data_IF_718689747176
#
_entry.id   IF_718689747176
#
_cell.length_a   1.000
_cell.length_b   1.000
_cell.length_c   1.000
_cell.angle_alpha   90.00
_cell.angle_beta   90.00
_cell.angle_gamma   90.00
#
_symmetry.space_group_name_H-M   'P 1'
#
loop_
_entity.id
_entity.type
_entity.pdbx_description
1 polymer ?
#
# COMPACT_ATOMS: atom_id res chain seq x y z
N UNK A 1 -12.26 -21.98 0.24
CA UNK A 1 -12.81 -19.52 -0.08
C UNK A 1 -11.36 -19.88 -1.29
N UNK A 2 -11.94 -19.16 -2.43
CA UNK A 2 -10.41 -18.82 -3.39
C UNK A 2 -10.30 -17.57 -3.24
N UNK A 3 -9.11 -17.42 -2.54
CA UNK A 3 -8.33 -16.04 -2.33
C UNK A 3 -7.28 -15.47 -3.83
N UNK A 4 -8.18 -14.27 -4.46
CA UNK A 4 -7.70 -13.56 -5.46
C UNK A 4 -6.77 -13.15 -5.46
N UNK A 5 -5.61 -12.96 -6.13
CA UNK A 5 -4.24 -12.26 -5.84
C UNK A 5 -4.44 -10.76 -5.80
N UNK A 6 -3.63 -10.32 -4.67
CA UNK A 6 -3.64 -8.82 -4.43
C UNK A 6 -2.29 -8.23 -4.17
N UNK A 7 -2.26 -6.66 -4.97
CA UNK A 7 -1.08 -6.25 -4.39
C UNK A 7 -1.79 -4.95 -3.86
N UNK A 8 -1.02 -5.12 -2.37
CA UNK A 8 -1.59 -3.97 -1.63
C UNK A 8 -0.88 -2.69 -1.18
N UNK A 9 -0.42 -1.92 -1.31
CA UNK A 9 0.58 -0.58 -0.73
C UNK A 9 -0.01 0.00 0.93
N UNK A 10 1.19 0.30 2.13
CA UNK A 10 0.83 0.74 3.09
C UNK A 10 1.42 1.94 3.27
N UNK A 11 1.04 3.36 3.40
CA UNK A 11 1.48 4.61 3.28
C UNK A 11 1.81 4.99 4.37
N UNK A 12 3.10 5.64 4.90
CA UNK A 12 3.69 5.94 6.09
C UNK A 12 4.22 7.30 5.52
N UNK A 13 4.43 8.28 6.89
CA UNK A 13 4.54 9.31 7.06
C UNK A 13 6.45 9.64 6.69
N UNK A 14 7.17 8.86 7.45
CA UNK A 14 8.41 8.68 6.66
C UNK A 14 9.05 7.75 6.32
N UNK A 15 10.85 7.48 5.89
CA UNK A 15 11.42 6.64 5.55
C UNK A 15 11.65 5.81 6.15
N UNK A 16 11.72 5.77 7.38
CA UNK A 16 12.01 5.52 8.60
C UNK A 16 11.15 4.09 9.23
N UNK A 17 9.56 4.48 9.20
CA UNK A 17 8.52 3.80 9.43
C UNK A 17 7.86 2.97 8.20
N UNK A 18 8.15 3.12 7.02
CA UNK A 18 8.30 2.68 5.85
C UNK A 18 9.51 1.18 5.92
N UNK A 19 10.80 1.37 6.14
CA UNK A 19 11.49 -0.15 6.24
C UNK A 19 11.29 -0.58 6.85
N UNK A 20 10.87 -0.22 8.55
CA UNK A 20 10.41 -0.87 9.90
C UNK A 20 9.31 -1.85 9.47
N UNK A 21 8.08 -1.54 8.38
CA UNK A 21 6.99 -2.24 8.35
C UNK A 21 7.02 -2.90 6.85
N UNK A 22 8.39 -2.35 5.93
CA UNK A 22 8.68 -3.82 4.73
C UNK A 22 9.68 -5.27 5.61
N UNK A 23 10.56 -4.94 6.51
CA UNK A 23 10.94 -5.92 7.31
C UNK A 23 9.91 -6.98 7.75
N UNK A 24 8.50 -6.33 8.45
CA UNK A 24 7.31 -7.20 8.70
C UNK A 24 6.80 -7.36 8.04
N UNK A 25 6.53 -7.10 7.01
CA UNK A 25 5.92 -7.63 5.72
C UNK A 25 6.41 -8.84 4.67
N UNK A 26 7.69 -8.87 4.71
CA UNK A 26 8.85 -10.05 4.10
C UNK A 26 8.60 -11.10 4.95
N UNK A 27 8.48 -11.04 6.40
CA UNK A 27 7.99 -12.11 7.53
C UNK A 27 7.15 -12.29 7.04
N UNK A 28 5.67 -11.78 7.01
CA UNK A 28 4.31 -11.72 7.78
C UNK A 28 3.75 -13.03 7.15
N UNK A 29 4.11 -13.70 5.43
CA UNK A 29 3.54 -14.78 4.58
C UNK A 29 4.25 -15.41 4.34
N UNK A 30 5.56 -15.55 4.89
CA UNK A 30 6.68 -16.46 3.75
C UNK A 30 6.43 -17.79 4.59
N UNK A 31 6.44 -18.45 3.86
CA UNK A 31 6.15 -20.08 3.71
C UNK A 31 4.40 -20.29 3.93
N UNK A 32 3.97 -18.88 3.62
CA UNK A 32 2.45 -19.66 3.82
C UNK A 32 1.70 -19.96 1.92
N UNK A 33 0.85 -19.77 1.50
CA UNK A 33 -0.26 -20.33 0.66
C UNK A 33 -0.30 -18.94 0.63
N UNK A 34 -0.15 -17.91 1.32
CA UNK A 34 -1.02 -16.52 1.02
C UNK A 34 0.41 -15.93 0.02
N UNK A 35 1.66 -16.25 0.42
CA UNK A 35 2.57 -15.50 -0.21
C UNK A 35 2.45 -15.56 -1.59
N UNK A 36 1.74 -16.13 -2.28
CA UNK A 36 1.71 -16.08 -3.89
C UNK A 36 0.60 -15.50 -4.38
N UNK A 37 -0.44 -15.27 -3.13
CA UNK A 37 -1.41 -14.24 -3.57
C UNK A 37 -1.65 -13.32 -2.79
N UNK A 38 -1.17 -12.42 -2.20
CA UNK A 38 -1.29 -11.36 -1.23
C UNK A 38 0.19 -10.50 -1.24
N UNK A 39 0.54 -9.27 -2.25
CA UNK A 39 2.03 -8.54 -2.02
C UNK A 39 1.54 -7.22 -0.94
N UNK A 40 1.84 -7.18 0.13
CA UNK A 40 2.22 -5.84 0.72
C UNK A 40 3.63 -5.29 0.45
N UNK A 41 3.41 -3.74 0.13
CA UNK A 41 5.00 -2.95 0.25
C UNK A 41 4.51 -1.83 0.72
N UNK A 42 5.27 -1.69 2.06
CA UNK A 42 5.01 -0.60 2.55
C UNK A 42 6.02 0.72 1.87
N UNK A 43 5.28 2.08 1.37
CA UNK A 43 5.84 3.06 0.91
C UNK A 43 5.62 4.34 1.90
N UNK A 44 6.75 5.49 1.77
CA UNK A 44 6.75 6.70 2.33
C UNK A 44 6.48 7.85 1.37
N UNK A 45 5.44 8.84 1.74
CA UNK A 45 5.02 10.21 1.56
C UNK A 45 6.18 10.73 0.27
N UNK A 46 6.10 11.00 -0.37
CA UNK A 46 7.61 11.91 -1.63
C UNK A 46 8.28 10.91 -2.45
N UNK A 47 7.49 9.66 -2.12
CA UNK A 47 8.14 8.32 -2.92
C UNK A 47 7.00 7.92 -4.11
N UNK A 48 7.95 7.61 -4.93
CA UNK A 48 7.14 7.19 -6.67
C UNK A 48 6.80 6.22 -6.50
N UNK A 49 5.40 6.03 -6.90
CA UNK A 49 4.89 4.55 -7.29
C UNK A 49 4.54 4.42 -8.46
N UNK A 50 4.53 5.07 -9.36
CA UNK A 50 4.60 4.96 -10.81
C UNK A 50 5.37 3.98 -11.40
N UNK A 51 4.36 3.03 -12.16
CA UNK A 51 4.92 1.89 -12.85
C UNK A 51 4.91 0.58 -12.04
N UNK A 52 4.79 1.00 -10.74
CA UNK A 52 4.68 -0.69 -9.33
C UNK A 52 3.45 -1.17 -9.80
N UNK A 53 4.04 -2.72 -10.40
CA UNK A 53 2.87 -3.59 -10.42
C UNK A 53 4.03 -5.21 -10.12
N UNK A 54 3.16 -5.92 -9.48
CA UNK A 54 3.05 -7.11 -9.79
C UNK A 54 2.40 -8.23 -9.78
N UNK A 55 3.10 -9.10 -10.18
CA UNK A 55 2.72 -10.14 -11.48
C UNK A 55 2.09 -8.98 -12.70
N UNK A 56 0.74 -8.89 -12.87
CA UNK A 56 0.06 -8.57 -14.12
C UNK A 56 -0.71 -7.02 -13.14
N UNK A 57 -0.78 -7.23 -12.01
CA UNK A 57 -1.27 -6.22 -11.03
C UNK A 57 -1.25 -5.47 -10.92
N UNK A 58 -2.00 -4.09 -11.13
CA UNK A 58 -1.93 -2.35 -10.40
C UNK A 58 -2.02 -2.73 -9.34
N UNK A 59 -2.16 -1.91 -8.44
CA UNK A 59 -2.46 -1.57 -6.69
C UNK A 59 -3.56 -1.60 -6.58
N UNK A 60 -4.32 -2.83 -6.27
CA UNK A 60 -5.71 -3.53 -5.96
C UNK A 60 -6.33 -2.40 -4.56
N UNK A 61 -5.06 -2.36 -4.02
CA UNK A 61 -5.37 -1.80 -2.00
C UNK A 61 -4.35 -1.01 -1.53
N UNK A 62 -5.20 0.35 -1.03
CA UNK A 62 -4.01 1.25 -0.31
C UNK A 62 -4.52 1.33 1.52
N UNK A 63 -3.60 1.00 2.47
CA UNK A 63 -3.98 1.22 3.70
C UNK A 63 -2.99 2.32 3.68
N UNK A 64 -3.83 3.97 4.28
CA UNK A 64 -3.17 4.91 4.79
C UNK A 64 -2.90 4.67 6.02
N UNK A 65 -1.81 4.86 6.44
CA UNK A 65 -1.09 4.59 7.95
C UNK A 65 -0.40 6.13 8.18
N UNK A 66 -0.74 7.05 7.04
CA UNK A 66 -0.21 8.79 7.72
C UNK A 66 -1.28 9.78 8.47
N UNK A 67 -0.27 10.17 9.19
CA UNK A 67 -0.57 10.83 10.57
C UNK A 67 -0.82 12.20 10.17
N UNK A 68 -0.12 12.83 8.96
CA UNK A 68 -0.13 14.26 8.38
C UNK A 68 -0.64 14.38 7.11
N UNK A 69 -2.13 14.49 7.14
CA UNK A 69 -3.11 14.36 5.84
C UNK A 69 -2.94 15.40 5.09
N UNK A 70 -3.34 17.30 5.10
CA UNK A 70 -3.33 18.12 4.49
C UNK A 70 -1.71 18.40 3.69
N UNK A 71 -0.92 17.88 4.20
CA UNK A 71 0.76 18.10 3.70
C UNK A 71 1.12 17.26 2.01
N UNK A 72 0.33 16.31 2.41
CA UNK A 72 0.42 15.17 1.59
C UNK A 72 -0.63 14.92 0.31
N UNK A 73 -1.15 15.85 0.48
CA UNK A 73 -2.72 16.14 -0.71
C UNK A 73 -2.10 16.22 -1.89
N UNK A 74 -0.98 16.74 -2.28
CA UNK A 74 -0.56 17.20 -3.80
C UNK A 74 0.20 15.76 -4.43
N UNK A 75 0.78 15.23 -3.43
CA UNK A 75 1.85 14.02 -3.64
C UNK A 75 0.63 12.88 -4.25
N UNK A 76 -0.08 12.44 -3.07
CA UNK A 76 -1.34 11.99 -3.31
C UNK A 76 -1.90 11.66 -4.48
N UNK A 77 -2.30 13.03 -5.19
CA UNK A 77 -2.99 12.98 -6.26
C UNK A 77 -2.23 12.91 -7.72
N UNK A 78 -1.15 13.27 -7.55
CA UNK A 78 -0.37 13.14 -8.65
C UNK A 78 0.77 12.23 -8.73
N UNK A 79 1.28 11.16 -7.74
CA UNK A 79 2.26 10.50 -7.76
C UNK A 79 1.32 8.53 -7.46
N UNK A 80 0.23 8.85 -6.38
CA UNK A 80 -0.71 7.54 -5.89
C UNK A 80 -1.72 7.09 -6.58
N UNK A 81 -2.47 8.11 -6.67
CA UNK A 81 -3.79 7.94 -7.58
C UNK A 81 -3.64 7.36 -8.61
N UNK A 82 -2.66 8.24 -9.90
CA UNK A 82 -2.75 7.91 -11.49
C UNK A 82 -2.32 6.07 -11.55
N UNK A 83 -1.65 5.47 -10.27
CA UNK A 83 -0.93 4.29 -10.09
C UNK A 83 -1.78 3.07 -9.73
N UNK A 84 -3.48 3.23 -9.53
CA UNK A 84 -3.90 2.33 -8.76
C UNK A 84 -4.94 1.75 -9.34
N UNK A 85 -5.05 0.42 -9.29
CA UNK A 85 -6.29 -0.24 -10.29
C UNK A 85 -7.49 0.83 -10.08
N UNK A 86 -8.32 0.55 -11.62
CA UNK A 86 -10.20 1.37 -11.19
C UNK A 86 -10.88 1.09 -10.05
N UNK A 87 -10.42 -0.13 -9.92
CA UNK A 87 -11.33 -0.53 -8.71
C UNK A 87 -11.08 -0.59 -7.57
N UNK A 88 -9.47 0.06 -7.44
CA UNK A 88 -8.50 -0.06 -5.75
C UNK A 88 -9.48 0.29 -4.78
N UNK A 89 -9.33 -0.47 -3.65
CA UNK A 89 -10.10 -0.40 -2.29
C UNK A 89 -9.04 0.54 -1.25
N UNK A 90 -9.32 1.25 -0.40
CA UNK A 90 -9.07 2.33 0.42
C UNK A 90 -9.31 1.44 1.89
N UNK A 91 -8.52 1.25 2.88
CA UNK A 91 -8.60 0.87 3.71
C UNK A 91 -7.88 2.33 4.55
N UNK A 92 -8.59 2.39 5.76
CA UNK A 92 -8.07 3.22 6.66
C UNK A 92 -7.73 2.25 7.79
N UNK A 93 -6.30 2.64 8.06
CA UNK A 93 -5.99 2.01 9.26
C UNK A 93 -6.96 2.86 10.57
N UNK A 94 -8.15 2.24 11.32
CA UNK A 94 -8.92 2.47 12.13
C UNK A 94 -10.01 3.40 11.48
N UNK A 95 -11.01 3.69 12.32
CA UNK A 95 -12.13 4.44 11.53
C UNK A 95 -12.91 5.59 12.14
N UNK A 96 -13.57 6.81 11.65
CA UNK A 96 -14.29 7.58 12.07
C UNK A 96 -13.87 8.42 12.83
N UNK A 97 -14.28 9.75 13.24
CA UNK A 97 -15.44 10.85 12.23
C UNK A 97 -14.87 12.01 11.93
N UNK A 98 -15.97 12.36 10.68
CA UNK A 98 -16.14 13.59 10.18
C UNK A 98 -15.09 14.66 10.00
#
# INVERSE_FOLDING_TARGET
MEIKPRYIIAIYDTPQERDEANKVYENYYEGTFLHDKIKIEAIAVGQSVRGKRWKHLRISKVIDCTRRRPVNFKWWHQCVKPSLAPDCKFDNGERFDV
#
